data_IF_864616980238
#
_entry.id   IF_864616980238
#
_cell.length_a   1.000
_cell.length_b   1.000
_cell.length_c   1.000
_cell.angle_alpha   90.00
_cell.angle_beta   90.00
_cell.angle_gamma   90.00
#
_symmetry.space_group_name_H-M   'P 1'
#
loop_
_entity.id
_entity.type
_entity.pdbx_description
1 polymer ?
#
# COMPACT_ATOMS: atom_id res chain seq x y z
N UNK A 1 2.01 -25.65 -29.04
CA UNK A 1 2.00 -25.18 -28.03
C UNK A 1 1.28 -23.85 -27.81
N UNK A 2 0.68 -23.72 -27.02
CA UNK A 2 -0.33 -23.09 -26.60
C UNK A 2 0.33 -21.64 -26.30
N UNK A 3 -0.24 -20.39 -26.78
CA UNK A 3 0.38 -18.89 -26.31
C UNK A 3 0.13 -18.16 -24.88
N UNK A 4 -0.73 -19.19 -24.24
CA UNK A 4 -1.12 -18.38 -22.41
C UNK A 4 -0.36 -18.75 -21.89
N UNK A 5 0.71 -19.80 -21.62
CA UNK A 5 1.74 -20.06 -20.81
C UNK A 5 2.84 -18.65 -20.68
N UNK A 6 3.16 -17.97 -21.46
CA UNK A 6 4.08 -16.70 -21.55
C UNK A 6 3.41 -15.41 -20.68
N UNK A 7 2.40 -15.81 -20.32
CA UNK A 7 1.69 -13.94 -19.72
C UNK A 7 1.83 -14.51 -18.47
N UNK A 8 1.71 -15.64 -17.60
CA UNK A 8 2.56 -16.06 -16.14
C UNK A 8 3.60 -15.81 -15.13
N UNK A 9 4.58 -15.43 -16.15
CA UNK A 9 5.75 -15.29 -15.26
C UNK A 9 6.19 -13.70 -15.80
N UNK A 10 6.00 -13.27 -16.29
CA UNK A 10 5.89 -11.20 -16.43
C UNK A 10 5.65 -10.41 -15.28
N UNK A 11 7.12 -10.04 -15.10
CA UNK A 11 6.82 -8.74 -13.89
C UNK A 11 6.20 -7.35 -14.08
N UNK A 12 6.17 -6.40 -13.31
CA UNK A 12 5.44 -5.03 -13.63
C UNK A 12 6.13 -4.68 -14.66
N UNK A 13 5.57 -4.16 -15.89
CA UNK A 13 6.37 -3.22 -16.77
C UNK A 13 7.11 -1.95 -16.08
N UNK A 14 7.98 -1.87 -16.16
CA UNK A 14 9.28 -1.12 -15.35
C UNK A 14 8.67 0.11 -15.38
N UNK A 15 8.01 1.15 -16.56
CA UNK A 15 7.53 2.28 -16.26
C UNK A 15 6.36 2.35 -15.15
N UNK A 16 5.38 1.16 -15.09
CA UNK A 16 4.86 1.26 -13.64
C UNK A 16 5.61 1.09 -12.49
N UNK A 17 6.38 0.18 -12.07
CA UNK A 17 7.30 -0.10 -10.84
C UNK A 17 7.69 1.06 -10.67
N UNK A 18 8.60 1.98 -11.64
CA UNK A 18 9.12 3.16 -11.21
C UNK A 18 8.20 4.20 -10.69
N UNK A 19 7.13 4.27 -11.54
CA UNK A 19 5.64 5.31 -10.75
C UNK A 19 5.50 4.76 -9.40
N UNK A 20 5.15 3.48 -9.16
CA UNK A 20 4.60 3.30 -7.72
C UNK A 20 5.78 3.39 -6.87
N UNK A 21 7.34 3.05 -6.97
CA UNK A 21 8.17 3.82 -6.33
C UNK A 21 8.31 5.29 -5.94
N UNK A 22 8.13 5.93 -6.41
CA UNK A 22 7.97 7.43 -6.92
C UNK A 22 6.56 7.84 -5.86
N UNK A 23 5.81 7.38 -6.40
CA UNK A 23 4.00 7.53 -5.23
C UNK A 23 4.53 6.69 -4.57
N UNK A 24 5.67 5.88 -4.03
CA UNK A 24 5.51 5.40 -2.15
C UNK A 24 5.94 6.14 -1.79
N UNK A 25 7.40 6.82 -2.06
CA UNK A 25 8.24 7.66 -1.27
C UNK A 25 7.54 9.22 -0.92
N UNK A 26 6.57 9.77 -2.02
CA UNK A 26 5.68 10.86 -1.49
C UNK A 26 4.77 10.72 -0.24
N UNK A 27 3.81 9.30 -0.47
CA UNK A 27 2.48 8.69 0.30
C UNK A 27 3.40 8.69 1.84
N UNK A 28 5.03 8.61 1.56
CA UNK A 28 5.33 7.64 3.28
C UNK A 28 5.81 8.55 3.91
N UNK A 29 5.72 10.07 3.16
CA UNK A 29 6.23 11.21 3.94
C UNK A 29 4.87 11.84 4.75
N UNK A 30 3.99 11.68 4.07
CA UNK A 30 2.44 12.13 4.49
C UNK A 30 1.39 11.68 5.50
N UNK A 31 1.49 10.29 5.63
CA UNK A 31 1.57 9.17 6.95
C UNK A 31 0.83 9.90 7.76
N UNK A 32 1.39 10.77 8.54
CA UNK A 32 0.40 11.51 9.65
C UNK A 32 -0.35 12.14 9.36
N UNK A 33 -0.57 13.09 8.04
CA UNK A 33 -1.79 13.92 7.70
C UNK A 33 -2.76 12.85 7.29
N UNK A 34 -2.32 11.73 6.39
CA UNK A 34 -3.05 10.63 5.87
C UNK A 34 -4.08 10.11 7.32
N UNK A 35 -3.55 9.71 8.11
CA UNK A 35 -4.19 9.22 9.51
C UNK A 35 -5.02 10.26 9.91
N UNK A 36 -4.37 11.27 10.14
CA UNK A 36 -5.33 12.70 11.17
C UNK A 36 -6.48 13.23 10.06
N UNK A 37 -6.56 12.94 9.08
CA UNK A 37 -7.44 13.06 8.32
C UNK A 37 -8.73 12.39 8.71
N UNK A 38 -8.48 11.09 8.59
CA UNK A 38 -9.68 9.43 8.59
C UNK A 38 -9.75 9.35 10.40
N UNK A 39 -8.72 9.77 10.83
CA UNK A 39 -8.50 9.16 12.40
C UNK A 39 -9.80 8.94 13.10
N UNK A 40 -10.91 10.29 13.95
CA UNK A 40 -12.17 10.17 14.31
C UNK A 40 -12.90 9.34 13.67
N UNK A 41 -12.98 9.32 12.22
CA UNK A 41 -14.06 8.55 11.51
C UNK A 41 -13.63 6.77 11.76
N UNK A 42 -12.57 6.50 11.89
CA UNK A 42 -11.39 5.43 12.01
C UNK A 42 -12.21 4.74 13.39
N UNK A 43 -11.49 5.80 14.73
CA UNK A 43 -12.15 5.49 16.02
C UNK A 43 -13.94 4.98 16.15
N UNK A 44 -14.22 5.96 15.10
CA UNK A 44 -16.19 5.37 15.33
C UNK A 44 -16.20 4.23 14.93
N UNK A 45 -15.67 4.03 13.66
CA UNK A 45 -16.23 3.09 12.87
C UNK A 45 -15.51 1.56 12.87
N UNK A 46 -14.41 1.70 13.83
CA UNK A 46 -13.53 0.29 13.89
C UNK A 46 -13.54 0.02 15.11
N UNK A 47 -13.72 -1.31 16.02
CA UNK A 47 -12.79 -1.80 16.93
C UNK A 47 -11.75 -2.80 17.05
N UNK A 48 -10.67 -1.50 17.25
CA UNK A 48 -9.00 -1.99 17.04
C UNK A 48 -8.84 -2.18 18.71
N UNK A 49 -7.92 -3.91 18.86
CA UNK A 49 -7.37 -3.42 20.35
C UNK A 49 -5.91 -3.18 20.17
N UNK A 50 -5.38 -2.98 19.19
CA UNK A 50 -3.86 -2.26 18.71
C UNK A 50 -4.09 -1.37 17.68
N UNK A 51 -4.15 -0.06 18.10
CA UNK A 51 -4.15 1.23 17.02
C UNK A 51 -2.68 0.87 15.85
N UNK A 52 -1.62 0.71 16.48
CA UNK A 52 -0.52 0.23 15.92
C UNK A 52 -0.54 -0.31 14.69
N UNK A 53 -0.92 -2.20 14.64
CA UNK A 53 -1.46 -2.64 14.35
C UNK A 53 -1.88 -2.95 12.70
N UNK A 54 -3.34 -2.42 13.92
CA UNK A 54 -4.38 -1.83 12.31
C UNK A 54 -4.16 -0.32 11.51
N UNK A 55 -3.45 0.32 11.66
CA UNK A 55 -3.33 1.67 10.67
C UNK A 55 -1.77 0.78 9.77
N UNK A 56 -1.17 0.12 10.00
CA UNK A 56 0.23 -0.25 9.77
C UNK A 56 -1.00 -0.90 8.33
N UNK A 57 -1.57 -1.84 8.71
CA UNK A 57 -2.32 -2.88 8.11
C UNK A 57 -3.49 -2.17 7.12
N UNK A 58 -3.77 -1.29 7.45
CA UNK A 58 -4.88 -0.06 6.97
C UNK A 58 -4.32 0.43 5.37
N UNK A 59 -2.75 1.25 6.26
CA UNK A 59 -2.18 1.55 5.00
C UNK A 59 -1.58 0.73 3.56
N UNK A 60 -1.29 -0.69 4.62
CA UNK A 60 -0.58 -1.07 3.56
C UNK A 60 -1.26 -1.72 2.77
N UNK A 61 -2.45 -2.41 3.54
CA UNK A 61 -3.66 -2.77 2.45
C UNK A 61 -4.86 -1.94 1.30
N UNK A 62 -4.11 -0.33 1.94
CA UNK A 62 -4.71 0.58 0.70
C UNK A 62 -3.94 0.68 0.07
N UNK A 63 -2.63 1.20 0.05
CA UNK A 63 -1.85 0.56 -1.19
C UNK A 63 -2.00 -0.74 -1.74
N UNK A 64 -2.18 -1.58 -1.53
CA UNK A 64 -2.18 -2.90 -2.49
C UNK A 64 -3.19 -2.74 -3.45
N UNK A 65 -4.38 -2.42 -2.74
CA UNK A 65 -5.53 -2.07 -3.78
C UNK A 65 -5.63 -1.00 -4.51
N UNK A 66 -4.90 -0.03 -4.23
CA UNK A 66 -4.78 1.32 -5.03
C UNK A 66 -3.89 1.03 -6.04
N UNK A 67 -2.77 -0.21 -6.31
CA UNK A 67 -1.75 -0.18 -6.95
C UNK A 67 -2.29 -1.42 -7.97
N UNK A 68 -2.99 -2.10 -7.34
CA UNK A 68 -4.19 -3.27 -8.22
C UNK A 68 -5.10 -2.74 -9.13
N UNK A 69 -5.48 -1.77 -8.98
CA UNK A 69 -6.80 -0.83 -8.98
C UNK A 69 -6.14 0.42 -10.24
N UNK A 70 -4.99 0.91 -10.04
CA UNK A 70 -3.94 1.11 -11.29
C UNK A 70 -3.77 0.36 -12.17
N UNK A 71 -2.96 -0.83 -12.02
CA UNK A 71 -2.71 -1.59 -13.13
C UNK A 71 -3.71 -1.58 -13.72
N UNK A 72 -4.89 -2.68 -13.26
CA UNK A 72 -6.38 -2.53 -14.10
C UNK A 72 -6.73 -1.72 -14.48
N UNK A 73 -6.54 -0.42 -14.16
CA UNK A 73 -7.05 0.95 -15.29
C UNK A 73 -6.30 1.15 -16.27
N UNK A 74 -4.45 0.75 -16.06
CA UNK A 74 -3.55 1.17 -17.34
C UNK A 74 -3.64 0.30 -18.50
N UNK A 75 -3.38 -1.01 -17.89
CA UNK A 75 -3.61 -2.09 -18.56
C UNK A 75 -4.55 -2.88 -19.61
N UNK A 76 -6.02 -2.75 -19.09
CA UNK A 76 -7.30 -3.39 -19.07
C UNK A 76 -7.17 -4.81 -18.26
N UNK A 77 -6.56 -5.01 -17.37
CA UNK A 77 -6.55 -6.66 -16.87
C UNK A 77 -6.25 -6.33 -15.39
N UNK A 78 -6.47 -7.57 -14.43
CA UNK A 78 -5.59 -7.35 -13.36
C UNK A 78 -4.13 -8.23 -13.36
N UNK A 79 -3.49 -7.61 -12.29
CA UNK A 79 -2.03 -8.27 -12.03
C UNK A 79 -1.92 -9.99 -12.31
N UNK A 80 -1.25 -9.97 -12.86
CA UNK A 80 -1.28 -11.86 -12.31
C UNK A 80 -0.32 -11.95 -11.20
N UNK A 81 0.23 -13.56 -10.72
CA UNK A 81 0.62 -13.71 -8.89
C UNK A 81 1.96 -13.06 -9.32
N UNK A 82 2.63 -12.85 -10.36
CA UNK A 82 4.07 -12.61 -10.08
C UNK A 82 3.73 -10.91 -9.99
N UNK A 83 3.12 -10.37 -10.78
CA UNK A 83 2.75 -8.87 -10.72
C UNK A 83 2.19 -8.65 -9.17
N UNK A 84 1.22 -9.39 -8.99
CA UNK A 84 1.04 -9.18 -7.45
C UNK A 84 2.11 -9.11 -6.03
N UNK A 85 2.84 -9.72 -6.99
CA UNK A 85 4.20 -10.14 -5.84
C UNK A 85 5.31 -8.84 -6.16
N UNK A 86 5.54 -8.91 -7.08
CA UNK A 86 6.05 -7.25 -7.14
C UNK A 86 5.63 -6.24 -6.71
N UNK A 87 4.22 -6.19 -6.69
CA UNK A 87 3.93 -4.62 -6.09
C UNK A 87 3.68 -4.95 -4.71
N UNK A 88 3.69 -6.38 -4.11
CA UNK A 88 3.54 -6.82 -2.85
C UNK A 88 4.97 -6.23 -2.05
N UNK A 89 6.51 -6.77 -2.84
CA UNK A 89 7.74 -6.20 -2.55
C UNK A 89 8.32 -4.81 -2.64
N UNK A 90 7.77 -4.30 -3.35
CA UNK A 90 7.60 -2.94 -3.52
C UNK A 90 7.22 -1.67 -2.46
N UNK A 91 6.30 -1.90 -2.41
CA UNK A 91 5.11 -1.62 -1.12
C UNK A 91 5.94 -2.10 0.36
N UNK A 92 6.34 -3.76 0.68
CA UNK A 92 6.98 -3.72 1.53
C UNK A 92 8.72 -3.84 1.88
N UNK A 93 9.25 -2.66 0.78
CA UNK A 93 10.16 -2.15 1.27
C UNK A 93 9.68 -0.59 1.49
N UNK A 94 8.68 -0.40 2.10
CA UNK A 94 8.27 0.84 2.42
C UNK A 94 8.06 0.68 3.76
N UNK A 95 7.83 -0.09 4.42
CA UNK A 95 7.13 -0.93 5.82
C UNK A 95 7.59 -0.35 6.85
N UNK A 96 9.50 0.15 6.73
CA UNK A 96 9.78 1.15 8.15
C UNK A 96 9.46 2.15 7.99
N UNK A 97 9.13 2.91 7.16
CA UNK A 97 8.61 4.46 7.00
C UNK A 97 7.42 4.37 7.12
N UNK A 98 6.59 3.55 6.78
CA UNK A 98 4.79 3.08 7.41
C UNK A 98 4.90 3.56 8.44
N UNK A 99 5.69 2.28 9.05
CA UNK A 99 5.88 2.05 10.93
C UNK A 99 6.40 3.22 11.42
N UNK A 100 7.02 3.90 10.76
CA UNK A 100 7.94 5.22 11.59
C UNK A 100 6.70 6.44 11.33
N UNK A 101 6.08 6.78 10.16
CA UNK A 101 5.01 7.46 9.90
C UNK A 101 3.46 7.17 10.88
N UNK A 102 3.37 6.24 11.64
CA UNK A 102 1.95 5.69 12.00
C UNK A 102 2.98 5.94 13.63
N UNK A 103 3.78 5.32 13.91
CA UNK A 103 4.35 5.45 15.56
C UNK A 103 4.58 7.06 16.06
N UNK A 104 4.85 8.01 14.60
CA UNK A 104 4.72 8.99 14.84
C UNK A 104 3.69 9.82 15.10
N UNK A 105 2.36 9.53 14.24
CA UNK A 105 1.03 9.69 14.69
C UNK A 105 0.87 9.69 15.79
N UNK A 106 0.72 8.52 16.19
CA UNK A 106 0.10 7.84 17.51
C UNK A 106 0.82 8.75 18.70
N UNK A 107 2.06 8.64 18.68
CA UNK A 107 3.01 9.18 20.05
C UNK A 107 2.47 11.05 19.75
N UNK A 108 2.18 11.84 19.19
CA UNK A 108 1.68 12.87 18.96
C UNK A 108 0.73 12.95 19.51
N UNK A 109 -0.60 12.49 19.35
CA UNK A 109 -1.64 11.88 19.95
C UNK A 109 -2.17 11.39 20.98
N UNK A 110 -0.88 11.31 21.97
CA UNK A 110 -1.31 9.90 23.01
C UNK A 110 -2.09 9.38 22.73
N UNK A 111 -2.18 7.99 21.63
CA UNK A 111 -2.87 7.01 21.46
C UNK A 111 -1.94 5.85 21.42
N UNK A 112 -2.52 5.03 22.59
CA UNK A 112 -2.07 3.88 23.08
C UNK A 112 -2.36 2.59 22.02
#
# INVERSE_FOLDING_TARGET
>A
MKNWEKNLSCSLPEEFLQRLEKDLNTMTEGIPDIIEAHYEFLKKSWNYSNAYEFLVGMIVGNCQLSYIQAFNHQFGKMPNSKQLEDIHNTISRRKIQIEQGVSAFLEENNIK
#
